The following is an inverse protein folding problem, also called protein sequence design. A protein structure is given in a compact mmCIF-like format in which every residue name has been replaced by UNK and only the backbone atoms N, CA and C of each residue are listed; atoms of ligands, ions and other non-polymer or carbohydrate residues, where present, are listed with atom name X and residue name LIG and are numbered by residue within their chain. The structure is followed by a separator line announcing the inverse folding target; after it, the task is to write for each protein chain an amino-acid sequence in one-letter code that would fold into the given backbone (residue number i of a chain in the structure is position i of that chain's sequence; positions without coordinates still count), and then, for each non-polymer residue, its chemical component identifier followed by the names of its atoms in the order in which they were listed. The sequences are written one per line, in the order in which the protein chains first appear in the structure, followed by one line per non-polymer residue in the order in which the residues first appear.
data_IF_046636214411
#
_entry.id   IF_046636214411
#
_cell.length_a   1.000
_cell.length_b   1.000
_cell.length_c   1.000
_cell.angle_alpha   90.00
_cell.angle_beta   90.00
_cell.angle_gamma   90.00
#
_symmetry.space_group_name_H-M   'P 1'
#
loop_
_entity.id
_entity.type
_entity.pdbx_description
1 polymer ?
#
# COMPACT_ATOMS: atom_id res chain seq x y z
N UNK A 1 -7.11 -13.21 -1.44
CA UNK A 1 -7.23 -13.09 -3.41
C UNK A 1 -6.31 -13.55 -3.88
N UNK A 2 -6.60 -14.80 -4.70
CA UNK A 2 -5.72 -15.28 -5.54
C UNK A 2 -4.61 -14.53 -6.22
N UNK A 3 -3.43 -14.54 -6.26
CA UNK A 3 -2.34 -13.89 -6.79
C UNK A 3 -2.03 -13.46 -8.47
N UNK A 4 -2.87 -14.21 -9.09
CA UNK A 4 -2.99 -14.25 -10.70
C UNK A 4 -4.33 -13.29 -10.72
N UNK A 5 -5.48 -13.28 -9.65
CA UNK A 5 -6.99 -12.13 -9.50
C UNK A 5 -5.62 -10.96 -9.67
N UNK A 6 -5.24 -10.75 -8.71
CA UNK A 6 -4.53 -9.24 -8.14
C UNK A 6 -3.82 -9.24 -9.50
N UNK A 7 -3.21 -9.32 -10.23
CA UNK A 7 -2.03 -9.48 -11.37
C UNK A 7 -2.76 -8.76 -12.71
N UNK A 8 -4.01 -9.25 -13.02
CA UNK A 8 -5.16 -9.21 -13.86
C UNK A 8 -6.17 -7.73 -13.48
N UNK A 9 -6.27 -8.10 -12.48
CA UNK A 9 -6.64 -6.46 -11.82
C UNK A 9 -6.10 -5.24 -12.14
N UNK A 10 -4.79 -5.23 -10.85
CA UNK A 10 -3.62 -4.38 -11.65
C UNK A 10 -3.46 -4.07 -13.11
N UNK A 11 -3.25 -4.90 -13.96
CA UNK A 11 -3.46 -4.67 -15.23
C UNK A 11 -4.19 -3.61 -15.85
N UNK A 12 -6.09 -4.04 -15.41
CA UNK A 12 -7.21 -3.38 -15.91
C UNK A 12 -7.39 -1.92 -14.96
N UNK A 13 -6.70 -1.61 -13.69
CA UNK A 13 -6.64 -0.73 -12.96
C UNK A 13 -7.42 0.57 -13.74
N UNK A 14 -7.99 1.16 -12.99
CA UNK A 14 -8.90 2.42 -13.55
C UNK A 14 -9.35 3.47 -12.00
N UNK A 15 -9.29 4.24 -11.98
CA UNK A 15 -9.74 5.67 -11.34
C UNK A 15 -10.67 5.93 -11.53
N UNK A 16 -12.22 6.24 -10.82
CA UNK A 16 -13.31 6.55 -11.81
C UNK A 16 -13.74 8.31 -10.64
N UNK A 17 -14.38 8.70 -11.70
CA UNK A 17 -14.89 10.00 -11.16
C UNK A 17 -15.15 10.01 -9.73
N UNK A 18 -15.56 9.21 -8.80
CA UNK A 18 -16.36 8.76 -7.79
C UNK A 18 -15.08 8.99 -7.10
N UNK A 19 -14.48 8.22 -7.28
CA UNK A 19 -12.98 8.14 -6.55
C UNK A 19 -12.19 9.11 -6.25
N UNK A 20 -12.34 10.17 -7.47
CA UNK A 20 -11.44 11.40 -7.03
C UNK A 20 -11.84 11.99 -6.41
N UNK A 21 -13.76 12.14 -6.29
CA UNK A 21 -14.33 12.96 -5.27
C UNK A 21 -14.30 12.81 -3.86
N UNK A 22 -14.00 11.33 -3.76
CA UNK A 22 -13.97 10.57 -2.22
C UNK A 22 -12.49 11.24 -1.97
N UNK A 23 -10.98 11.21 -2.92
CA UNK A 23 -10.43 11.16 -2.51
C UNK A 23 -9.93 12.84 -1.68
N UNK A 24 -10.67 13.82 -2.59
CA UNK A 24 -10.82 15.49 -2.53
C UNK A 24 -11.73 15.59 -1.46
N UNK A 25 -12.44 14.69 -0.75
CA UNK A 25 -13.11 15.09 0.27
C UNK A 25 -12.47 15.01 1.68
N UNK A 26 -11.30 13.65 1.16
CA UNK A 26 -10.69 13.13 1.89
C UNK A 26 -9.04 13.47 2.69
N UNK A 27 -8.48 14.02 1.50
CA UNK A 27 -7.17 14.23 1.88
C UNK A 27 -7.00 15.83 1.22
N UNK A 28 -6.20 16.12 1.98
CA UNK A 28 -5.53 17.94 1.96
C UNK A 28 -4.96 17.71 0.66
N UNK A 29 -4.32 19.00 0.26
CA UNK A 29 -3.62 19.47 -1.33
C UNK A 29 -2.28 18.14 -1.02
N UNK A 30 -1.65 18.45 0.15
CA UNK A 30 0.08 17.65 0.32
C UNK A 30 -0.43 16.21 0.41
N UNK A 31 -1.27 15.71 1.23
CA UNK A 31 -1.66 14.13 0.88
C UNK A 31 -1.95 13.91 -0.66
N UNK A 32 -3.02 14.76 -1.22
CA UNK A 32 -3.28 14.19 -2.51
C UNK A 32 -2.22 14.23 -3.51
N UNK A 33 -1.42 15.54 -3.44
CA UNK A 33 -0.29 15.65 -4.35
C UNK A 33 1.12 14.37 -4.15
N UNK A 34 1.16 13.73 -3.12
CA UNK A 34 2.01 12.85 -2.70
C UNK A 34 1.17 11.30 -3.21
N UNK A 35 0.06 10.72 -2.51
CA UNK A 35 -0.80 10.27 -3.40
C UNK A 35 -0.95 9.88 -4.97
N UNK A 36 -1.06 10.83 -5.63
CA UNK A 36 -0.81 11.27 -6.83
C UNK A 36 0.48 10.73 -7.65
N UNK A 37 1.62 10.78 -6.67
CA UNK A 37 2.55 9.87 -7.57
C UNK A 37 2.90 8.68 -7.37
N UNK A 38 1.72 7.55 -6.68
CA UNK A 38 1.51 6.85 -6.80
C UNK A 38 1.27 6.01 -8.80
N UNK A 39 1.38 4.94 -9.14
CA UNK A 39 1.04 4.76 -10.29
C UNK A 39 -0.19 4.06 -10.52
N UNK A 40 -1.38 4.09 -11.37
CA UNK A 40 -2.70 4.19 -11.17
C UNK A 40 -3.27 2.42 -10.53
N UNK A 41 -2.40 1.36 -10.57
CA UNK A 41 -2.72 0.10 -10.03
C UNK A 41 -2.34 0.31 -8.64
N UNK A 42 -1.36 0.64 -8.33
CA UNK A 42 -1.14 1.64 -7.03
C UNK A 42 -2.25 1.95 -5.75
N UNK A 43 -2.90 3.22 -6.90
CA UNK A 43 -3.66 4.06 -6.49
C UNK A 43 -5.28 3.14 -6.24
N UNK A 44 -5.27 2.10 -7.30
CA UNK A 44 -6.85 1.65 -7.19
C UNK A 44 -6.90 0.34 -6.10
N UNK A 45 -5.29 -0.40 -5.95
CA UNK A 45 -5.54 -0.79 -4.88
C UNK A 45 -6.08 -0.59 -3.58
N UNK A 46 -5.02 0.47 -3.14
CA UNK A 46 -5.10 1.69 -2.00
C UNK A 46 -6.76 1.70 -1.80
N UNK A 47 -7.08 2.03 -2.91
CA UNK A 47 -8.88 2.74 -2.49
C UNK A 47 -9.18 1.30 -2.46
N UNK A 48 -9.34 0.05 -3.10
CA UNK A 48 -10.03 -1.29 -3.13
C UNK A 48 -9.69 -1.33 -1.51
N UNK A 49 -8.61 -1.36 -0.92
CA UNK A 49 -8.37 -1.57 0.49
C UNK A 49 -9.08 -0.84 1.77
N UNK A 50 -9.34 0.49 1.47
CA UNK A 50 -10.06 1.30 1.64
C UNK A 50 -11.38 1.23 1.99
N UNK A 51 -11.75 0.90 0.83
CA UNK A 51 -13.40 0.36 0.27
C UNK A 51 -13.88 -1.08 1.25
N UNK A 52 -12.67 -1.56 1.18
CA UNK A 52 -13.43 -2.81 2.01
C UNK A 52 -13.18 -2.62 2.91
N UNK A 53 -12.63 -1.69 3.97
CA UNK A 53 -12.55 -1.65 5.26
C UNK A 53 -13.82 -1.03 5.42
N UNK A 54 -14.42 -0.48 4.78
CA UNK A 54 -15.44 0.73 5.38
C UNK A 54 -16.84 -0.48 5.10
N UNK A 55 -16.68 -1.17 3.65
CA UNK A 55 -18.14 -2.05 3.63
C UNK A 55 -17.82 -3.57 3.92
N UNK A 56 -16.81 -4.09 4.39
CA UNK A 56 -16.84 -5.21 5.36
C UNK A 56 -16.99 -4.72 6.81
N UNK A 57 -16.40 -3.65 7.34
CA UNK A 57 -16.08 -3.57 9.10
C UNK A 57 -16.78 -2.32 9.58
N UNK A 58 -17.61 -1.51 8.69
CA UNK A 58 -17.69 0.08 8.89
C UNK A 58 -16.87 0.80 9.37
N UNK A 59 -15.94 0.66 9.10
CA UNK A 59 -14.96 1.36 9.64
C UNK A 59 -15.10 3.10 8.77
N UNK A 60 -15.29 4.28 9.87
CA UNK A 60 -15.32 5.44 10.32
C UNK A 60 -14.24 6.12 10.39
N UNK A 61 -13.06 5.46 11.19
CA UNK A 61 -12.41 6.04 11.77
C UNK A 61 -11.08 6.07 10.62
N UNK A 62 -10.64 7.96 10.24
CA UNK A 62 -9.71 8.54 9.62
C UNK A 62 -8.47 8.20 9.37
N UNK A 63 -8.57 7.88 10.75
CA UNK A 63 -6.89 7.64 10.82
C UNK A 63 -6.49 6.11 10.01
N UNK A 64 -7.25 4.81 10.62
CA UNK A 64 -7.27 3.98 9.64
C UNK A 64 -7.61 3.79 8.32
N UNK A 65 -8.82 4.46 7.91
CA UNK A 65 -8.81 4.53 6.22
C UNK A 65 -7.31 5.54 5.88
N UNK A 66 -7.29 6.41 6.04
CA UNK A 66 -6.07 7.01 5.84
C UNK A 66 -4.83 6.46 6.02
N UNK A 67 -4.24 5.52 6.78
CA UNK A 67 -3.35 4.62 6.83
C UNK A 67 -3.56 3.49 5.85
N UNK A 68 -4.44 3.36 5.09
CA UNK A 68 -5.40 2.17 4.07
C UNK A 68 -5.14 3.03 2.66
N UNK A 69 -4.88 4.17 2.31
CA UNK A 69 -4.99 5.13 1.20
C UNK A 69 -3.20 5.17 0.94
N UNK A 70 -2.04 5.26 2.52
CA UNK A 70 -1.22 5.49 2.16
C UNK A 70 0.00 4.06 2.41
N UNK A 71 -0.74 3.01 3.17
CA UNK A 71 0.51 2.02 3.13
C UNK A 71 1.47 1.20 2.38
N UNK A 72 1.07 1.36 0.79
CA UNK A 72 2.13 1.27 -0.19
C UNK A 72 2.51 2.39 -0.81
N UNK A 73 2.58 3.65 -0.25
CA UNK A 73 3.23 5.00 -0.54
C UNK A 73 4.48 5.13 -0.62
N UNK A 74 5.20 3.91 0.15
CA UNK A 74 6.51 3.55 -0.20
C UNK A 74 6.94 3.17 -1.38
N UNK A 75 6.51 2.28 -2.03
CA UNK A 75 6.44 2.49 -3.52
C UNK A 75 6.77 3.80 -4.66
N UNK A 76 6.45 4.64 -4.20
CA UNK A 76 6.44 6.12 -5.20
C UNK A 76 8.33 6.33 -5.13
N UNK A 77 9.11 5.54 -4.32
CA UNK A 77 10.30 5.53 -4.62
C UNK A 77 11.47 4.49 -5.01
N UNK A 78 10.67 3.64 -6.19
CA UNK A 78 10.90 2.81 -7.44
C UNK A 78 9.59 2.20 -7.89
N UNK A 79 9.83 2.14 -9.35
CA UNK A 79 8.54 1.91 -10.20
C UNK A 79 8.54 0.69 -9.94
N UNK A 80 7.35 0.26 -9.15
CA UNK A 80 6.82 -1.53 -9.11
C UNK A 80 6.11 -1.79 -9.83
N UNK A 81 6.52 -2.10 -11.25
CA UNK A 81 5.34 -2.73 -12.33
C UNK A 81 4.59 -3.96 -11.60
N UNK A 82 3.50 -4.18 -12.25
CA UNK A 82 2.69 -5.80 -12.01
C UNK A 82 3.95 -6.80 -12.20
N UNK A 83 4.79 -6.56 -13.19
CA UNK A 83 5.36 -7.72 -13.97
C UNK A 83 6.68 -7.94 -12.98
N UNK A 84 7.43 -7.17 -12.26
CA UNK A 84 8.22 -6.60 -11.35
C UNK A 84 7.87 -7.39 -10.09
N UNK A 85 6.46 -6.90 -9.51
CA UNK A 85 6.02 -7.50 -8.50
C UNK A 85 5.59 -9.20 -8.03
N UNK A 86 5.44 -9.46 -9.81
CA UNK A 86 5.16 -10.79 -10.23
C UNK A 86 6.16 -12.11 -9.65
N UNK A 87 7.78 -10.75 -10.16
CA UNK A 87 8.76 -11.57 -10.36
C UNK A 87 9.10 -11.71 -8.80
N UNK A 88 9.41 -10.54 -8.03
CA UNK A 88 9.60 -10.80 -6.71
C UNK A 88 8.84 -11.74 -5.73
N UNK A 89 7.37 -11.80 -5.90
CA UNK A 89 6.61 -13.37 -5.70
C UNK A 89 7.19 -14.10 -6.08
N UNK A 90 7.93 -14.60 -6.94
CA UNK A 90 8.11 -16.16 -7.04
C UNK A 90 9.77 -16.20 -6.48
N UNK A 91 10.53 -14.89 -6.59
CA UNK A 91 11.79 -15.09 -6.46
C UNK A 91 11.98 -15.15 -4.63
N UNK A 92 10.88 -15.06 -3.52
CA UNK A 92 10.44 -14.80 -2.50
C UNK A 92 10.93 -16.24 -2.31
N UNK A 93 10.53 -17.60 -3.49
CA UNK A 93 10.56 -18.76 -2.83
C UNK A 93 12.29 -19.04 -2.88
N UNK A 94 12.87 -18.52 -3.07
CA UNK A 94 14.46 -18.55 -2.75
C UNK A 94 15.62 -17.82 -2.53
N UNK A 95 15.01 -17.87 -0.72
CA UNK A 95 15.47 -16.60 0.17
C UNK A 95 16.70 -16.22 0.13
N UNK A 96 18.41 -17.02 -0.10
CA UNK A 96 19.55 -16.43 -0.64
C UNK A 96 19.65 -15.69 -1.58
N UNK A 97 18.64 -15.63 -3.09
CA UNK A 97 18.68 -14.77 -4.34
C UNK A 97 18.18 -13.55 -3.56
N UNK A 98 16.57 -13.73 -3.37
CA UNK A 98 15.99 -12.79 -2.72
C UNK A 98 17.31 -11.79 -1.71
N UNK A 99 17.96 -12.46 -0.98
CA UNK A 99 18.35 -11.19 -0.07
C UNK A 99 19.70 -10.77 -0.53
N UNK A 100 20.20 -11.38 -1.71
CA UNK A 100 21.28 -10.93 -2.71
C UNK A 100 20.69 -9.84 -3.48
N UNK A 101 19.34 -9.97 -4.18
CA UNK A 101 19.31 -9.00 -5.31
C UNK A 101 18.32 -7.64 -4.03
N UNK A 102 17.99 -8.09 -2.88
CA UNK A 102 17.64 -7.00 -1.89
C UNK A 102 18.74 -5.86 -1.55
N UNK A 103 19.82 -6.60 -1.63
CA UNK A 103 21.37 -5.76 -1.34
C UNK A 103 22.19 -5.01 -2.47
N UNK A 104 21.89 -5.83 -3.90
CA UNK A 104 22.48 -5.22 -5.08
C UNK A 104 21.30 -4.69 -5.96
N UNK A 105 20.13 -4.65 -5.86
CA UNK A 105 19.13 -4.10 -6.75
C UNK A 105 18.02 -3.15 -6.00
N UNK A 106 18.45 -1.89 -6.54
CA UNK A 106 17.25 -1.04 -6.00
C UNK A 106 15.86 -1.24 -5.27
N UNK A 107 15.79 -1.84 -6.73
CA UNK A 107 13.64 -2.12 -6.90
C UNK A 107 13.70 -3.19 -5.33
N UNK A 108 14.60 -3.73 -5.52
CA UNK A 108 14.27 -5.05 -4.60
C UNK A 108 14.20 -4.58 -3.12
N UNK A 109 15.45 -3.62 -2.98
CA UNK A 109 15.16 -2.63 -1.78
C UNK A 109 14.27 -2.30 -1.63
N UNK A 110 13.44 -1.63 -2.20
CA UNK A 110 12.20 -0.77 -2.02
C UNK A 110 11.23 -1.54 -2.01
N UNK A 111 11.02 -2.81 -2.95
CA UNK A 111 10.25 -3.60 -2.39
C UNK A 111 9.79 -4.21 -1.19
N UNK A 112 10.88 -4.44 -0.67
CA UNK A 112 10.82 -5.23 0.70
C UNK A 112 10.69 -4.28 1.59
N UNK A 113 11.19 -2.96 1.64
CA UNK A 113 11.29 -1.97 2.52
C UNK A 113 10.30 -0.91 2.49
N UNK A 114 9.33 -1.03 1.66
CA UNK A 114 8.66 0.06 1.35
C UNK A 114 7.70 0.10 2.56
N UNK A 115 6.96 -0.35 3.75
CA UNK A 115 6.55 0.16 4.62
C UNK A 115 7.28 1.16 5.56
N UNK A 116 8.41 1.05 5.37
CA UNK A 116 9.36 2.03 6.44
C UNK A 116 9.40 3.21 5.80
N UNK A 117 9.46 3.11 4.32
CA UNK A 117 9.97 3.97 3.71
C UNK A 117 8.34 5.20 3.54
N UNK A 118 7.09 4.51 3.76
CA UNK A 118 5.82 4.85 3.78
C UNK A 118 5.73 5.36 4.96
N UNK A 119 6.37 4.51 5.93
CA UNK A 119 6.03 5.81 7.21
C UNK A 119 6.97 6.79 7.34
N UNK A 120 8.21 6.73 6.62
CA UNK A 120 9.21 8.26 6.49
C UNK A 120 8.29 9.63 5.65
N UNK A 121 7.39 9.03 4.49
CA UNK A 121 6.67 9.67 3.76
C UNK A 121 5.58 10.66 4.67
N UNK A 122 4.86 9.40 4.88
CA UNK A 122 3.88 9.95 5.79
C UNK A 122 4.26 10.90 7.22
N UNK A 123 4.97 10.76 7.94
CA UNK A 123 5.99 11.67 8.57
C UNK A 123 6.04 12.74 8.20
N UNK A 124 7.17 13.06 6.78
CA UNK A 124 7.16 13.73 5.76
C UNK A 124 6.39 15.25 5.69
N UNK A 125 5.08 14.21 5.32
CA UNK A 125 3.52 15.02 5.12
C UNK A 125 2.93 15.20 5.74
N UNK A 126 3.06 15.12 7.42
CA UNK A 126 2.48 15.24 8.30
C UNK A 126 1.30 14.67 8.97
N UNK A 127 1.59 13.27 8.70
CA UNK A 127 0.52 12.43 9.34
C UNK A 127 0.67 12.38 10.82
N UNK A 128 -0.35 11.78 11.60
CA UNK A 128 -0.17 12.13 13.26
C UNK A 128 0.38 10.27 12.76
N UNK A 129 0.96 10.00 13.86
CA UNK A 129 2.03 8.88 14.68
C UNK A 129 1.16 7.71 14.92
N UNK A 130 -0.09 7.62 14.81
CA UNK A 130 -1.04 6.77 14.47
C UNK A 130 -1.03 6.18 13.14
N UNK A 131 -1.31 7.19 12.04
CA UNK A 131 -1.26 6.66 11.09
C UNK A 131 0.16 6.09 10.40
N UNK A 132 1.28 6.84 10.36
CA UNK A 132 2.65 6.53 10.77
C UNK A 132 3.00 5.03 10.88
N UNK A 133 2.28 4.34 12.58
CA UNK A 133 2.84 3.36 12.85
C UNK A 133 1.90 2.31 12.54
N UNK A 134 0.86 2.65 12.09
CA UNK A 134 -0.13 1.52 10.88
C UNK A 134 0.30 1.24 10.04
N UNK A 135 0.83 2.07 8.95
CA UNK A 135 1.83 2.29 7.74
C UNK A 135 3.01 1.77 7.83
N UNK A 136 3.68 1.80 9.18
CA UNK A 136 4.94 0.98 9.54
C UNK A 136 4.74 -0.51 9.38
N UNK A 137 3.98 -0.88 10.18
CA UNK A 137 3.83 -2.44 10.97
C UNK A 137 3.02 -2.88 9.96
N UNK A 138 1.89 -2.56 9.17
CA UNK A 138 1.21 -3.48 8.26
C UNK A 138 1.66 -4.87 7.14
N UNK A 139 3.41 -5.20 7.20
CA UNK A 139 3.56 -6.39 7.48
C UNK A 139 4.50 -7.27 8.40
N UNK A 140 4.10 -6.83 9.74
CA UNK A 140 4.63 -7.52 10.24
C UNK A 140 3.52 -8.84 10.58
N UNK A 141 4.16 -9.96 11.28
CA UNK A 141 3.84 -11.18 11.59
C UNK A 141 3.45 -11.55 12.96
N UNK A 142 3.81 -10.44 14.00
CA UNK A 142 3.11 -10.63 15.68
C UNK A 142 2.63 -9.61 15.99
N UNK A 143 1.03 -9.14 15.49
CA UNK A 143 0.20 -8.08 15.60
C UNK A 143 -0.47 -8.00 16.99
N UNK A 144 -0.54 -7.45 17.58
CA UNK A 144 -1.52 -7.14 18.87
C UNK A 144 -2.88 -5.88 18.14
N UNK A 145 -2.55 -5.08 17.33
CA UNK A 145 -3.13 -3.95 16.92
C UNK A 145 -4.05 -4.32 15.91
N UNK A 146 -5.21 -3.82 16.28
CA UNK A 146 -6.36 -4.71 15.55
C UNK A 146 -6.61 -3.87 13.95
N UNK A 147 -6.20 -2.39 14.19
CA UNK A 147 -6.21 -1.88 12.99
C UNK A 147 -5.01 -2.21 11.79
N UNK A 148 -4.01 -2.59 12.27
CA UNK A 148 -3.00 -3.10 11.88
C UNK A 148 -3.55 -4.73 10.82
N UNK A 149 -4.37 -5.36 11.95
CA UNK A 149 -5.08 -6.91 11.49
C UNK A 149 -6.13 -6.19 10.66
N UNK A 150 -6.91 -5.44 10.76
CA UNK A 150 -7.89 -5.26 9.57
C UNK A 150 -7.37 -4.71 8.23
N UNK A 151 -6.14 -3.84 8.12
CA UNK A 151 -5.41 -3.28 6.99
C UNK A 151 -5.13 -4.76 6.14
N UNK A 152 -4.16 -5.39 7.06
CA UNK A 152 -3.20 -6.81 6.39
C UNK A 152 -4.09 -7.60 5.39
N UNK A 153 -5.39 -7.87 6.18
CA UNK A 153 -6.86 -8.63 5.48
C UNK A 153 -7.50 -7.92 4.20
N UNK A 154 -7.67 -6.58 4.73
CA UNK A 154 -8.01 -6.07 3.17
C UNK A 154 -6.54 -5.90 2.22
N UNK A 155 -5.71 -5.63 2.62
CA UNK A 155 -4.42 -5.87 1.64
C UNK A 155 -4.32 -7.40 0.71
N UNK A 156 -4.76 -8.49 1.58
CA UNK A 156 -4.61 -9.73 0.86
C UNK A 156 -5.61 -10.09 0.50
N UNK A 157 -6.84 -9.45 -0.02
CA UNK A 157 -8.07 -9.37 -0.14
C UNK A 157 -8.27 -8.68 -1.68
N UNK A 158 -7.53 -7.65 -1.68
CA UNK A 158 -7.30 -6.52 -2.60
C UNK A 158 -6.10 -6.65 -3.61
#
# INVERSE_FOLDING_TARGET
MNRIKQYFKAKRAKIYEKDYQFLLGFLNEKELEYFNKLPVYEKRHSLDVCYYLINKYGIEDQDLLKAALFHDIGKIKAKITPERKAMTVILKKIPFLAKFLEKHIYFFKVYYNHAEYGAEICKEIGLNERIVGIVRHHHDKNLMDEDVIKLQEADEKN
#
